data_IF_560986409888
#
_entry.id   IF_560986409888
#
_cell.length_a   1.000
_cell.length_b   1.000
_cell.length_c   1.000
_cell.angle_alpha   90.00
_cell.angle_beta   90.00
_cell.angle_gamma   90.00
#
_symmetry.space_group_name_H-M   'P 1'
#
loop_
_entity.id
_entity.type
_entity.pdbx_description
1 polymer ?
#
# COMPACT_ATOMS: atom_id res chain seq x y z
N UNK A 1 17.95 -18.78 -19.17
CA UNK A 1 16.58 -19.55 -19.45
C UNK A 1 16.60 -19.32 -17.69
N UNK A 2 15.75 -18.61 -16.48
CA UNK A 2 14.60 -18.48 -17.12
C UNK A 2 14.78 -16.93 -16.43
N UNK A 3 13.51 -15.97 -16.45
CA UNK A 3 13.40 -14.54 -16.14
C UNK A 3 13.06 -14.78 -14.90
N UNK A 4 13.69 -14.21 -14.19
CA UNK A 4 13.73 -13.57 -12.76
C UNK A 4 12.34 -12.83 -12.72
N UNK A 5 11.28 -13.39 -12.23
CA UNK A 5 9.63 -13.05 -11.66
C UNK A 5 9.59 -11.33 -11.22
N UNK A 6 9.43 -10.53 -12.42
CA UNK A 6 9.18 -9.10 -12.25
C UNK A 6 7.59 -9.62 -12.00
N UNK A 7 7.41 -9.88 -10.61
CA UNK A 7 6.01 -9.80 -10.76
C UNK A 7 5.27 -10.52 -9.59
N UNK A 8 5.89 -10.78 -8.56
CA UNK A 8 5.49 -12.04 -7.53
C UNK A 8 6.65 -11.27 -5.86
N UNK A 9 6.22 -11.06 -5.01
CA UNK A 9 6.42 -10.76 -3.96
C UNK A 9 6.80 -12.23 -2.85
N UNK A 10 8.36 -12.40 -3.41
CA UNK A 10 8.42 -13.54 -2.54
C UNK A 10 8.86 -13.33 -1.08
N UNK A 11 8.85 -14.20 0.07
CA UNK A 11 9.65 -13.91 1.21
C UNK A 11 10.70 -13.16 1.47
N UNK A 12 11.73 -13.52 0.83
CA UNK A 12 12.91 -13.48 0.75
C UNK A 12 12.93 -11.66 0.00
N UNK A 13 12.28 -11.04 -0.81
CA UNK A 13 12.18 -9.92 -1.75
C UNK A 13 11.54 -8.83 -0.22
N UNK A 14 10.22 -9.45 0.53
CA UNK A 14 9.34 -9.05 1.55
C UNK A 14 10.26 -8.31 2.74
N UNK A 15 11.58 -9.43 3.15
CA UNK A 15 12.54 -9.63 4.26
C UNK A 15 13.71 -8.13 3.58
N UNK A 16 13.89 -8.60 2.09
CA UNK A 16 14.98 -7.63 2.03
C UNK A 16 14.35 -5.88 1.71
N UNK A 17 13.00 -5.75 1.68
CA UNK A 17 12.39 -4.58 1.25
C UNK A 17 11.58 -3.93 2.78
N UNK A 18 11.95 -5.10 3.96
CA UNK A 18 10.86 -4.95 4.73
C UNK A 18 11.01 -3.02 5.24
N UNK A 19 12.56 -2.58 5.61
CA UNK A 19 12.79 -1.64 6.30
C UNK A 19 12.09 -0.18 5.41
N UNK A 20 12.09 -0.53 3.74
CA UNK A 20 12.19 0.34 3.20
C UNK A 20 10.14 0.77 3.17
N UNK A 21 9.57 -0.82 3.29
CA UNK A 21 8.26 -0.90 3.62
C UNK A 21 7.88 -0.30 5.36
N UNK A 22 8.45 -0.23 5.77
CA UNK A 22 8.21 0.64 7.09
C UNK A 22 7.71 -0.82 8.27
N UNK A 23 8.23 -1.59 7.59
CA UNK A 23 8.24 -3.31 8.19
C UNK A 23 9.04 -3.87 9.26
N UNK A 24 10.38 -2.63 9.15
CA UNK A 24 11.56 -3.09 10.05
C UNK A 24 11.37 -3.88 11.47
N UNK A 25 10.51 -3.49 12.10
CA UNK A 25 9.88 -3.73 13.24
C UNK A 25 9.71 -5.60 13.51
N UNK A 26 8.88 -5.73 12.34
CA UNK A 26 8.77 -7.06 12.20
C UNK A 26 9.70 -8.65 12.25
N UNK A 27 9.13 -9.18 12.87
CA UNK A 27 10.38 -10.67 12.70
C UNK A 27 9.98 -11.16 11.58
N UNK A 28 10.85 -12.27 11.49
CA UNK A 28 11.00 -13.16 10.44
C UNK A 28 9.89 -14.20 10.23
N UNK A 29 9.36 -14.48 11.76
CA UNK A 29 8.36 -15.40 11.28
C UNK A 29 7.20 -14.35 11.39
N UNK A 30 6.63 -13.15 11.25
CA UNK A 30 5.66 -12.69 11.44
C UNK A 30 5.58 -12.26 9.34
N UNK A 31 7.01 -12.32 9.30
CA UNK A 31 6.66 -11.95 7.32
C UNK A 31 6.93 -12.95 6.60
N UNK A 32 6.86 -14.61 7.67
CA UNK A 32 6.47 -15.82 6.78
C UNK A 32 4.99 -15.71 7.43
N UNK A 33 4.20 -15.76 8.18
CA UNK A 33 2.50 -15.48 8.57
C UNK A 33 2.11 -14.50 7.35
N UNK A 34 2.96 -13.28 7.07
CA UNK A 34 2.58 -12.54 6.07
C UNK A 34 2.32 -13.17 4.64
N UNK A 35 3.53 -13.50 4.30
CA UNK A 35 3.54 -14.20 3.21
C UNK A 35 2.01 -15.49 2.98
N UNK A 36 2.10 -16.44 3.75
CA UNK A 36 1.37 -17.16 4.01
C UNK A 36 -0.06 -17.15 4.23
N UNK A 37 -0.26 -15.84 5.10
CA UNK A 37 -1.84 -16.04 4.68
C UNK A 37 -2.46 -14.59 3.44
N UNK A 38 -0.85 -14.13 2.98
CA UNK A 38 -1.51 -13.55 1.73
C UNK A 38 -1.51 -14.70 0.23
N UNK A 39 -0.64 -16.15 0.27
CA UNK A 39 -0.66 -16.91 -0.35
C UNK A 39 -2.14 -18.02 -0.58
N UNK A 40 -2.70 -17.63 -1.50
CA UNK A 40 -4.04 -18.02 -1.50
C UNK A 40 -4.11 -19.25 -2.74
N UNK A 41 -2.93 -19.34 -3.86
CA UNK A 41 -2.67 -20.20 -4.57
C UNK A 41 -1.67 -21.09 -3.98
N UNK A 42 -1.02 -21.24 -2.69
CA UNK A 42 -0.05 -21.92 -2.24
C UNK A 42 1.23 -22.20 -3.31
N UNK A 43 1.37 -21.09 -4.04
CA UNK A 43 2.59 -20.74 -4.50
C UNK A 43 4.29 -20.52 -3.78
N UNK A 44 4.12 -20.36 -2.46
CA UNK A 44 4.81 -19.54 -1.78
C UNK A 44 5.43 -18.27 -1.81
N UNK A 45 4.66 -17.66 -2.91
CA UNK A 45 4.80 -15.96 -2.85
C UNK A 45 3.41 -15.43 -3.22
N UNK A 46 3.30 -13.83 -2.97
CA UNK A 46 2.34 -12.94 -3.20
C UNK A 46 2.69 -12.69 -4.79
N UNK A 47 1.24 -13.01 -5.67
CA UNK A 47 0.77 -12.26 -6.65
C UNK A 47 0.48 -10.99 -6.34
N UNK A 48 0.53 -9.91 -7.16
CA UNK A 48 0.06 -8.67 -7.35
C UNK A 48 -1.70 -8.34 -6.65
N UNK A 49 -2.67 -9.58 -7.17
CA UNK A 49 -3.91 -9.62 -6.56
C UNK A 49 -3.55 -10.53 -5.26
N UNK A 50 -3.04 -11.18 -4.93
CA UNK A 50 -2.87 -11.65 -3.20
C UNK A 50 -2.63 -10.39 -2.58
N UNK A 51 -1.26 -9.68 -2.87
CA UNK A 51 -1.18 -8.75 -2.54
C UNK A 51 -2.05 -7.93 -1.87
N UNK A 52 -2.52 -7.40 -3.20
CA UNK A 52 -4.03 -6.30 -2.87
C UNK A 52 -5.14 -6.45 -2.01
N UNK A 53 -5.44 -8.19 -2.36
CA UNK A 53 -6.46 -8.65 -1.59
C UNK A 53 -5.96 -8.84 -0.15
N UNK A 54 -4.56 -8.79 0.50
CA UNK A 54 -3.76 -8.88 1.86
C UNK A 54 -3.92 -7.75 2.58
N UNK A 55 -3.37 -6.40 1.40
CA UNK A 55 -3.52 -5.09 2.20
C UNK A 55 -5.16 -4.85 2.65
N UNK A 56 -6.03 -5.07 1.88
CA UNK A 56 -7.57 -5.02 2.06
C UNK A 56 -8.15 -5.72 2.94
N UNK A 57 -7.40 -6.94 3.33
CA UNK A 57 -8.03 -7.35 4.50
C UNK A 57 -6.80 -6.79 5.70
N UNK A 58 -6.23 -6.48 6.17
CA UNK A 58 -5.11 -6.45 6.92
C UNK A 58 -5.15 -4.90 7.30
N UNK A 59 -5.81 -4.12 6.24
CA UNK A 59 -6.46 -2.51 6.89
C UNK A 59 -7.45 -2.09 6.33
N UNK A 60 -8.45 -2.48 7.04
CA UNK A 60 -9.71 -1.43 6.06
C UNK A 60 -9.82 -0.22 6.62
N UNK A 61 -9.25 0.16 8.12
CA UNK A 61 -8.70 1.23 7.89
C UNK A 61 -7.59 2.32 7.60
N UNK A 62 -6.70 1.68 6.93
CA UNK A 62 -5.53 2.35 5.96
C UNK A 62 -6.29 2.92 4.99
N UNK A 63 -7.21 2.32 4.06
CA UNK A 63 -8.31 2.79 2.99
C UNK A 63 -9.29 4.32 3.56
N UNK A 64 -9.55 3.95 5.25
CA UNK A 64 -10.35 5.42 5.71
C UNK A 64 -9.28 6.86 5.79
N UNK A 65 -8.13 6.01 6.60
CA UNK A 65 -7.44 7.89 6.99
C UNK A 65 -6.79 7.64 5.26
N UNK A 66 -6.34 7.30 4.29
CA UNK A 66 -5.94 7.47 2.84
C UNK A 66 -7.07 8.18 2.29
N UNK A 67 -8.24 7.98 2.38
CA UNK A 67 -9.70 8.44 1.89
C UNK A 67 -9.26 10.40 2.34
N UNK A 68 -9.40 10.38 3.66
CA UNK A 68 -9.47 11.75 4.56
C UNK A 68 -8.42 12.39 3.43
N UNK A 69 -6.98 11.88 3.77
CA UNK A 69 -5.85 12.38 2.85
C UNK A 69 -5.80 12.90 1.53
N UNK A 70 -6.41 12.50 0.87
CA UNK A 70 -7.16 12.76 -0.89
C UNK A 70 -8.41 13.78 -0.74
N UNK A 71 -9.22 13.53 0.26
CA UNK A 71 -10.24 14.38 0.21
C UNK A 71 -10.21 15.90 0.43
N UNK A 72 -9.23 15.87 1.58
CA UNK A 72 -8.31 16.85 1.51
C UNK A 72 -7.66 17.66 0.92
N UNK A 73 -6.96 16.99 -0.04
CA UNK A 73 -5.96 17.60 -1.17
C UNK A 73 -6.64 18.10 -2.19
N UNK A 74 -8.07 17.31 -2.51
CA UNK A 74 -8.87 17.30 -3.65
C UNK A 74 -9.63 19.16 -3.58
N UNK A 75 -10.46 18.93 -2.14
CA UNK A 75 -10.47 20.41 -1.47
C UNK A 75 -9.87 21.62 -1.48
N UNK A 76 -8.18 21.37 -1.23
CA UNK A 76 -6.91 22.44 -1.80
C UNK A 76 -7.50 22.64 -2.99
N UNK A 77 -7.88 22.17 -3.82
CA UNK A 77 -8.54 22.60 -5.62
C UNK A 77 -9.21 23.38 -5.92
N UNK A 78 -10.43 23.14 -4.58
CA UNK A 78 -11.66 24.41 -5.28
C UNK A 78 -11.67 25.53 -4.42
N UNK A 79 -10.52 25.24 -3.35
CA UNK A 79 -10.53 26.77 -2.49
C UNK A 79 -10.14 27.68 -3.18
N UNK A 80 -8.79 27.26 -4.23
CA UNK A 80 -7.68 28.29 -4.74
C UNK A 80 -8.81 28.67 -6.28
N UNK A 81 -9.82 28.60 -6.51
CA UNK A 81 -10.69 28.87 -7.64
C UNK A 81 -11.85 30.23 -6.90
N UNK A 82 -12.09 30.57 -5.82
CA UNK A 82 -12.89 31.91 -5.47
C UNK A 82 -12.20 32.91 -4.96
N UNK A 83 -11.10 33.29 -5.42
CA UNK A 83 -10.16 34.56 -4.99
C UNK A 83 -9.78 35.08 -6.37
N UNK A 84 -11.25 35.39 -6.73
CA UNK A 84 -11.71 36.34 -7.55
C UNK A 84 -12.77 37.38 -7.61
N UNK A 85 -11.98 38.88 -7.25
CA UNK A 85 -12.69 40.04 -7.29
C UNK A 85 -13.98 40.15 -5.95
N UNK A 86 -13.46 41.03 -5.39
CA UNK A 86 -13.80 42.44 -4.76
C UNK A 86 -13.34 44.00 -4.53
N UNK A 87 -13.60 44.65 -5.86
CA UNK A 87 -12.50 45.67 -6.32
C UNK A 87 -12.88 46.59 -5.13
N UNK A 88 -11.79 47.42 -4.43
CA UNK A 88 -12.29 49.21 -4.57
C UNK A 88 -13.89 49.63 -4.02
N UNK A 89 -13.75 50.21 -2.88
CA UNK A 89 -14.25 51.15 -2.72
C UNK A 89 -13.61 51.77 -1.18
#
# INVERSE_FOLDING_TARGET
MAGIGKGVITLESLRENSALLGLQDLKEDELVSMVREGDLDGDGALSQMEFCVLMFRLSPQLMEESWVSLEEALQHQFDSNNNGHHDHV
#
